data_IF_618597822571
#
_entry.id   IF_618597822571
#
_cell.length_a   1.000
_cell.length_b   1.000
_cell.length_c   1.000
_cell.angle_alpha   90.00
_cell.angle_beta   90.00
_cell.angle_gamma   90.00
#
_symmetry.space_group_name_H-M   'P 1'
#
loop_
_entity.id
_entity.type
_entity.pdbx_description
1 polymer ?
#
# COMPACT_ATOMS: atom_id res chain seq x y z
N UNK A 1 -19.27 38.86 24.61
CA UNK A 1 -18.50 38.78 22.52
C UNK A 1 -17.47 38.62 22.17
N UNK A 2 -16.49 39.17 22.77
CA UNK A 2 -14.95 39.03 22.62
C UNK A 2 -15.18 37.91 23.01
N UNK A 3 -15.28 36.81 24.43
CA UNK A 3 -15.13 35.38 24.24
C UNK A 3 -15.75 34.44 23.38
N UNK A 4 -16.64 35.02 22.33
CA UNK A 4 -17.02 33.87 21.79
C UNK A 4 -16.86 34.01 20.65
N UNK A 5 -15.95 35.00 20.36
CA UNK A 5 -15.26 36.03 18.52
C UNK A 5 -13.85 34.72 18.86
N UNK A 6 -13.32 35.08 20.41
CA UNK A 6 -11.66 34.33 20.49
C UNK A 6 -12.19 32.98 20.27
N UNK A 7 -13.38 32.26 21.08
CA UNK A 7 -13.51 30.83 20.58
C UNK A 7 -14.01 30.35 19.43
N UNK A 8 -14.59 30.89 18.78
CA UNK A 8 -14.65 30.90 17.15
C UNK A 8 -13.53 30.87 16.16
N UNK A 9 -12.56 31.59 16.28
CA UNK A 9 -11.43 31.79 16.22
C UNK A 9 -10.40 31.03 16.19
N UNK A 10 -10.59 30.68 17.41
CA UNK A 10 -9.56 29.11 17.93
C UNK A 10 -10.26 27.99 17.33
N UNK A 11 -11.21 27.66 17.58
CA UNK A 11 -11.73 26.66 16.63
C UNK A 11 -11.98 26.42 15.08
N UNK A 12 -11.95 27.84 14.51
CA UNK A 12 -11.69 27.52 13.23
C UNK A 12 -9.83 27.55 12.73
N UNK A 13 -9.45 27.99 13.34
CA UNK A 13 -7.47 28.00 13.16
C UNK A 13 -7.47 26.43 13.60
N UNK A 14 -8.11 25.99 14.84
CA UNK A 14 -7.22 24.21 15.11
C UNK A 14 -7.93 23.65 14.24
N UNK A 15 -9.03 23.61 13.52
CA UNK A 15 -9.49 23.00 12.55
C UNK A 15 -8.82 23.34 10.80
N UNK A 16 -8.60 24.32 10.94
CA UNK A 16 -7.72 24.62 9.62
C UNK A 16 -6.29 24.07 10.12
N UNK A 17 -5.62 23.80 10.83
CA UNK A 17 -4.48 23.21 11.19
C UNK A 17 -5.18 21.65 10.79
N UNK A 18 -5.86 20.86 11.68
CA UNK A 18 -5.79 19.53 11.11
C UNK A 18 -6.01 19.72 10.21
N UNK A 19 -7.12 20.53 8.99
CA UNK A 19 -6.74 20.13 7.55
C UNK A 19 -5.28 20.16 7.14
N UNK A 20 -5.01 20.99 7.40
CA UNK A 20 -3.46 20.84 6.96
C UNK A 20 -2.67 19.96 7.37
N UNK A 21 -2.39 19.78 8.33
CA UNK A 21 -2.14 18.58 8.87
C UNK A 21 -1.89 16.97 7.80
N UNK A 22 -3.52 17.21 7.67
CA UNK A 22 -4.04 15.56 7.38
C UNK A 22 -3.06 15.69 5.81
N UNK A 23 -3.77 17.33 4.91
CA UNK A 23 -2.93 17.10 3.51
C UNK A 23 -1.46 17.09 3.56
N UNK A 24 -0.51 17.71 4.56
CA UNK A 24 0.85 17.55 4.55
C UNK A 24 1.55 16.42 5.04
N UNK A 25 0.98 15.32 6.12
CA UNK A 25 1.52 13.78 6.19
C UNK A 25 1.19 13.45 4.75
N UNK A 26 0.22 13.80 3.64
CA UNK A 26 0.53 13.06 2.57
C UNK A 26 1.57 13.44 1.75
N UNK A 27 1.90 15.34 1.35
CA UNK A 27 2.66 15.60 0.74
C UNK A 27 4.09 15.19 0.98
N UNK A 28 4.48 15.21 2.88
CA UNK A 28 5.59 14.84 3.52
C UNK A 28 6.01 13.32 3.25
N UNK A 29 4.83 12.51 2.66
CA UNK A 29 5.03 11.11 2.84
C UNK A 29 5.10 11.07 1.35
N UNK A 30 5.05 11.48 0.28
CA UNK A 30 5.30 11.82 -1.09
C UNK A 30 6.87 12.31 -1.29
N UNK A 31 7.79 13.40 -0.46
CA UNK A 31 8.38 13.80 -0.44
C UNK A 31 9.67 13.20 -0.43
N UNK A 32 9.76 12.64 0.62
CA UNK A 32 10.58 11.29 1.64
C UNK A 32 10.18 10.37 1.06
N UNK A 33 9.84 9.63 0.35
CA UNK A 33 9.44 8.76 0.04
C UNK A 33 10.84 8.41 -0.88
N UNK A 34 11.74 7.22 -0.58
CA UNK A 34 12.84 7.04 -1.39
C UNK A 34 12.19 7.06 -3.25
N UNK A 35 12.86 8.02 -4.24
CA UNK A 35 12.07 8.67 -5.65
C UNK A 35 11.96 6.75 -6.32
N UNK A 36 10.78 6.63 -5.87
CA UNK A 36 9.67 5.26 -6.72
C UNK A 36 9.08 5.95 -7.66
N UNK A 37 9.85 6.18 -8.51
CA UNK A 37 9.38 6.45 -9.94
C UNK A 37 8.31 5.46 -10.64
N UNK A 38 7.39 5.79 -11.42
CA UNK A 38 6.67 4.89 -11.93
C UNK A 38 6.93 4.13 -12.88
N UNK A 39 8.51 4.19 -13.32
CA UNK A 39 9.37 3.75 -14.10
C UNK A 39 8.82 1.97 -14.23
N UNK A 40 7.65 1.94 -15.21
CA UNK A 40 6.95 0.41 -15.46
C UNK A 40 8.77 -0.66 -15.99
N UNK A 41 8.35 -1.44 -14.80
CA UNK A 41 9.40 -2.35 -15.04
C UNK A 41 9.13 -3.11 -16.19
N UNK A 42 9.95 -3.12 -17.30
CA UNK A 42 9.62 -4.37 -18.13
C UNK A 42 10.34 -5.55 -18.12
N UNK A 43 10.95 -6.20 -17.30
CA UNK A 43 11.85 -7.31 -17.41
C UNK A 43 10.58 -8.22 -17.31
N UNK A 44 11.20 -9.35 -17.54
CA UNK A 44 10.48 -10.92 -17.85
C UNK A 44 10.07 -11.05 -16.52
N UNK A 45 10.58 -10.91 -15.25
CA UNK A 45 10.16 -11.32 -14.22
C UNK A 45 9.36 -10.65 -13.56
N UNK A 46 9.28 -9.42 -13.68
CA UNK A 46 8.30 -8.42 -13.72
C UNK A 46 6.82 -8.21 -14.37
N UNK A 47 7.40 -9.17 -15.61
CA UNK A 47 6.04 -9.06 -16.19
C UNK A 47 5.39 -10.62 -15.67
N UNK A 48 5.92 -11.31 -15.70
CA UNK A 48 5.43 -12.71 -14.82
C UNK A 48 4.98 -12.65 -14.02
N UNK A 49 5.50 -12.11 -12.80
CA UNK A 49 5.07 -11.37 -11.11
C UNK A 49 3.53 -11.02 -11.49
N UNK A 50 3.67 -10.11 -12.59
CA UNK A 50 2.18 -9.15 -12.51
C UNK A 50 1.12 -10.02 -12.82
N UNK A 51 1.83 -11.08 -14.03
CA UNK A 51 0.54 -12.21 -14.61
C UNK A 51 0.31 -12.92 -13.19
N UNK A 52 0.77 -13.44 -12.82
CA UNK A 52 0.66 -14.65 -11.41
C UNK A 52 0.26 -13.85 -10.30
N UNK A 53 0.23 -12.90 -10.23
CA UNK A 53 -0.51 -12.08 -9.02
C UNK A 53 -1.78 -11.44 -9.70
N UNK A 54 -2.09 -11.34 -10.94
CA UNK A 54 -3.28 -10.96 -11.45
C UNK A 54 -4.47 -12.23 -11.59
N UNK A 55 -3.96 -13.39 -11.82
CA UNK A 55 -4.56 -14.57 -12.37
C UNK A 55 -5.19 -15.30 -11.00
N UNK A 56 -4.09 -14.98 -9.60
CA UNK A 56 -4.23 -15.55 -8.88
C UNK A 56 -5.55 -14.66 -8.08
N UNK A 57 -5.13 -13.34 -8.47
CA UNK A 57 -6.30 -12.56 -7.36
C UNK A 57 -8.03 -12.92 -8.25
N UNK A 58 -7.86 -12.68 -9.52
CA UNK A 58 -8.77 -13.09 -10.40
C UNK A 58 -9.83 -14.51 -9.78
N UNK A 59 -9.28 -15.27 -9.83
CA UNK A 59 -9.39 -16.87 -8.98
C UNK A 59 -10.04 -16.81 -7.87
N UNK A 60 -9.54 -15.44 -6.97
CA UNK A 60 -9.49 -15.37 -5.79
C UNK A 60 -8.72 -16.61 -4.52
N UNK A 61 -7.77 -16.97 -5.52
CA UNK A 61 -7.04 -18.35 -5.28
C UNK A 61 -6.06 -18.34 -3.52
N UNK A 62 -6.50 -17.80 -2.85
CA UNK A 62 -5.53 -17.88 -1.36
C UNK A 62 -4.60 -18.74 -1.11
N UNK A 63 -5.00 -20.04 -1.47
CA UNK A 63 -4.06 -21.42 -1.26
C UNK A 63 -2.80 -21.27 -2.05
N UNK A 64 -2.58 -20.66 -3.04
CA UNK A 64 -1.80 -19.95 -3.73
C UNK A 64 -1.32 -19.03 -3.87
N UNK A 65 -1.35 -18.03 -2.65
CA UNK A 65 -0.56 -16.71 -2.83
C UNK A 65 0.70 -16.86 -3.10
N UNK A 66 1.32 -17.47 -2.13
CA UNK A 66 2.86 -17.71 -1.99
C UNK A 66 3.50 -17.36 -3.50
N UNK A 67 2.51 -17.95 -4.61
CA UNK A 67 3.65 -18.20 -5.61
C UNK A 67 3.38 -16.69 -6.79
N UNK A 68 2.19 -15.78 -6.33
CA UNK A 68 2.64 -14.28 -6.64
C UNK A 68 3.65 -13.57 -5.70
N UNK A 69 3.43 -14.06 -4.70
CA UNK A 69 4.53 -13.58 -3.46
C UNK A 69 5.83 -13.66 -3.58
N UNK A 70 6.55 -14.79 -3.90
CA UNK A 70 8.00 -15.09 -4.67
C UNK A 70 8.00 -14.59 -5.63
N UNK A 71 7.32 -14.21 -6.68
CA UNK A 71 7.55 -13.62 -7.53
C UNK A 71 7.74 -12.32 -7.64
N UNK A 72 7.03 -11.80 -7.18
CA UNK A 72 6.61 -10.41 -6.26
C UNK A 72 8.31 -9.74 -5.76
N UNK A 73 8.42 -10.28 -4.80
CA UNK A 73 9.47 -10.37 -3.78
C UNK A 73 10.94 -10.36 -4.95
N UNK A 74 11.05 -11.43 -5.90
CA UNK A 74 12.21 -11.22 -6.69
C UNK A 74 12.26 -10.52 -7.64
N UNK A 75 11.10 -10.11 -8.22
CA UNK A 75 11.33 -8.64 -9.08
C UNK A 75 11.60 -7.18 -8.52
N UNK A 76 10.92 -7.09 -6.95
CA UNK A 76 11.29 -5.96 -6.39
C UNK A 76 13.36 -6.27 -5.68
N UNK A 77 13.45 -7.27 -5.24
CA UNK A 77 14.70 -7.55 -5.46
C UNK A 77 15.43 -6.95 -6.75
N UNK A 78 14.88 -7.04 -7.92
CA UNK A 78 15.56 -6.77 -9.29
C UNK A 78 15.56 -5.51 -8.87
N UNK A 79 14.53 -4.91 -8.89
CA UNK A 79 14.22 -3.20 -9.06
C UNK A 79 13.17 -2.93 -7.92
N UNK A 80 13.95 -2.40 -6.87
CA UNK A 80 13.34 -1.96 -5.78
C UNK A 80 12.86 -0.39 -5.58
N UNK A 81 12.78 0.06 -6.44
CA UNK A 81 12.03 2.25 -7.07
C UNK A 81 10.87 1.35 -7.41
N UNK A 82 10.86 0.42 -8.30
CA UNK A 82 8.86 0.28 -8.38
C UNK A 82 7.79 -0.14 -8.10
N UNK A 83 7.10 0.96 -7.48
CA UNK A 83 5.89 0.98 -6.73
C UNK A 83 4.99 0.40 -6.77
N UNK A 84 4.74 -0.15 -8.08
CA UNK A 84 3.58 -1.08 -8.50
C UNK A 84 4.10 -2.21 -7.85
N UNK A 85 5.07 -3.02 -7.89
CA UNK A 85 5.30 -4.65 -7.14
C UNK A 85 5.57 -4.10 -5.89
N UNK A 86 5.26 -3.04 -5.04
CA UNK A 86 5.67 -2.71 -3.84
C UNK A 86 4.10 -2.68 -3.22
N UNK A 87 3.24 -2.05 -3.78
CA UNK A 87 1.98 -1.75 -3.74
C UNK A 87 1.65 -3.84 -3.92
N UNK A 88 1.65 -4.33 -4.29
CA UNK A 88 0.94 -5.49 -5.13
C UNK A 88 1.60 -6.68 -3.62
N UNK A 89 2.71 -6.09 -3.23
CA UNK A 89 3.09 -7.24 -1.85
C UNK A 89 2.51 -7.00 -1.19
N UNK A 90 2.19 -4.99 -0.88
CA UNK A 90 1.34 -4.85 0.62
C UNK A 90 0.05 -5.25 0.10
N UNK A 91 -0.48 -5.51 -1.00
CA UNK A 91 -2.05 -5.90 -0.85
C UNK A 91 -2.02 -7.43 -0.67
N UNK A 92 -0.93 -8.67 -0.51
CA UNK A 92 -0.69 -9.86 -0.94
C UNK A 92 -1.10 -9.66 0.89
N UNK A 93 -0.14 -9.06 1.45
CA UNK A 93 0.38 -8.94 2.81
C UNK A 93 -1.77 -8.72 3.05
N UNK A 94 -2.13 -7.73 3.23
CA UNK A 94 -3.15 -7.50 3.56
C UNK A 94 -4.61 -8.58 3.11
N UNK A 95 -4.24 -9.07 1.72
CA UNK A 95 -5.56 -9.92 1.77
C UNK A 95 -5.40 -11.45 2.63
N UNK A 96 -3.91 -11.59 2.77
CA UNK A 96 -3.31 -12.81 3.76
C UNK A 96 -3.97 -13.07 4.92
N UNK A 97 -3.99 -11.50 5.25
CA UNK A 97 -4.33 -11.28 7.18
C UNK A 97 -5.84 -10.99 7.19
N UNK A 98 -7.08 -10.46 6.21
CA UNK A 98 -8.44 -11.10 5.73
C UNK A 98 -8.78 -12.37 5.99
N UNK A 99 -7.78 -13.18 4.91
CA UNK A 99 -7.84 -14.47 5.27
C UNK A 99 -7.92 -15.35 6.07
N UNK A 100 -6.74 -14.98 6.81
CA UNK A 100 -6.94 -15.87 8.01
C UNK A 100 -7.83 -15.82 9.25
N UNK A 101 -8.28 -14.03 9.30
CA UNK A 101 -9.26 -13.84 10.26
C UNK A 101 -10.67 -14.28 9.38
N UNK A 102 -10.95 -14.91 8.51
CA UNK A 102 -12.33 -15.57 8.03
C UNK A 102 -11.51 -17.10 8.07
N UNK A 103 -10.40 -17.72 7.65
CA UNK A 103 -10.31 -19.22 7.73
C UNK A 103 -9.22 -19.28 8.91
N UNK A 104 -10.03 -19.26 10.46
CA UNK A 104 -9.32 -19.19 11.33
C UNK A 104 -8.37 -20.60 11.18
N UNK A 105 -8.37 -22.13 10.73
CA UNK A 105 -7.24 -22.82 10.90
C UNK A 105 -6.44 -23.24 9.66
N UNK A 106 -6.14 -21.98 9.03
CA UNK A 106 -5.27 -22.36 7.60
C UNK A 106 -3.62 -21.36 8.34
N UNK A 107 -2.94 -22.15 8.15
CA UNK A 107 -1.06 -21.64 8.69
C UNK A 107 -1.26 -20.93 7.58
N UNK A 108 0.04 -19.54 7.90
CA UNK A 108 0.75 -18.95 7.35
C UNK A 108 1.06 -19.25 6.05
N UNK A 109 0.62 -18.28 4.81
CA UNK A 109 1.79 -19.22 3.72
C UNK A 109 2.74 -18.38 2.99
N UNK A 110 2.50 -17.02 3.77
CA UNK A 110 3.29 -15.91 3.85
C UNK A 110 4.08 -15.77 5.34
#
# INVERSE_FOLDING_TARGET
MIFEFLTNMRNTVLLFLLILGLSGCEFFALSFAPGKEPLADNSDLANQASKVFWETLHQGDYSNISKPMTLLKAAYLQNPYDAKIAARIGFLHAWSLTERQRLKNIPPQI
#
